data_IF_680508243981
#
_entry.id   IF_680508243981
#
_cell.length_a   1.000
_cell.length_b   1.000
_cell.length_c   1.000
_cell.angle_alpha   90.00
_cell.angle_beta   90.00
_cell.angle_gamma   90.00
#
_symmetry.space_group_name_H-M   'P 1'
#
loop_
_entity.id
_entity.type
_entity.pdbx_description
1 polymer ?
#
# COMPACT_ATOMS: atom_id res chain seq x y z
N UNK A 1 1.55 27.28 0.87
CA UNK A 1 1.55 26.48 0.21
C UNK A 1 2.28 26.00 -1.06
N UNK A 2 3.33 25.01 -1.04
CA UNK A 2 4.38 25.15 -2.56
C UNK A 2 3.60 24.16 -3.75
N UNK A 3 2.85 25.06 -4.46
CA UNK A 3 2.19 24.48 -5.61
C UNK A 3 3.11 23.47 -6.41
N UNK A 4 3.07 22.32 -6.04
CA UNK A 4 4.57 21.34 -6.84
C UNK A 4 3.96 21.37 -8.52
N UNK A 5 4.34 22.49 -9.30
CA UNK A 5 4.43 22.27 -10.66
C UNK A 5 4.97 20.64 -10.93
N UNK A 6 3.95 19.80 -11.83
CA UNK A 6 4.90 18.29 -12.26
C UNK A 6 5.61 18.64 -13.36
N UNK A 7 6.78 19.07 -13.00
CA UNK A 7 7.66 18.80 -13.67
C UNK A 7 8.18 17.65 -14.62
N UNK A 8 7.35 17.45 -15.50
CA UNK A 8 7.74 15.79 -16.90
C UNK A 8 8.54 15.62 -17.09
N UNK A 9 9.66 16.39 -16.76
CA UNK A 9 11.56 16.16 -16.31
C UNK A 9 12.34 15.39 -15.47
N UNK A 10 11.45 15.41 -14.74
CA UNK A 10 11.91 14.54 -13.44
C UNK A 10 12.76 13.76 -13.30
N UNK A 11 14.23 13.30 -12.56
CA UNK A 11 14.12 11.97 -12.53
C UNK A 11 13.95 10.99 -11.89
N UNK A 12 13.95 9.90 -11.97
CA UNK A 12 13.02 8.58 -11.23
C UNK A 12 14.04 9.26 -9.89
N UNK A 13 14.80 8.90 -9.44
CA UNK A 13 15.43 9.63 -7.77
C UNK A 13 14.76 11.20 -7.40
N UNK A 14 13.94 11.70 -8.34
CA UNK A 14 13.66 13.27 -7.74
C UNK A 14 11.85 12.86 -7.21
N UNK A 15 11.75 11.67 -8.34
CA UNK A 15 10.20 11.16 -7.90
C UNK A 15 10.23 10.21 -6.55
N UNK A 16 11.29 9.51 -6.41
CA UNK A 16 11.42 8.73 -4.97
C UNK A 16 11.36 10.03 -4.24
N UNK A 17 11.70 10.61 -3.41
CA UNK A 17 11.91 11.91 -2.88
C UNK A 17 10.69 12.55 -3.02
N UNK A 18 10.29 12.92 -3.89
CA UNK A 18 8.68 13.22 -4.25
C UNK A 18 7.73 12.43 -3.25
N UNK A 19 7.66 11.09 -3.70
CA UNK A 19 6.59 10.10 -2.88
C UNK A 19 7.19 9.65 -1.26
N UNK A 20 8.64 9.59 -1.19
CA UNK A 20 8.36 9.98 0.57
C UNK A 20 8.23 11.02 0.80
N UNK A 21 7.77 12.50 0.41
CA UNK A 21 7.35 13.51 1.13
C UNK A 21 5.85 13.10 0.96
N UNK A 22 4.93 12.75 0.17
CA UNK A 22 3.68 11.94 0.28
C UNK A 22 3.42 11.14 1.58
N UNK A 23 4.22 10.34 1.52
CA UNK A 23 4.61 9.27 2.99
C UNK A 23 4.32 10.55 4.32
N UNK A 24 5.02 11.32 4.34
CA UNK A 24 5.74 11.89 5.17
C UNK A 24 3.72 13.00 5.48
N UNK A 25 3.03 13.46 4.72
CA UNK A 25 2.04 14.01 4.43
C UNK A 25 0.87 13.20 5.31
N UNK A 26 0.78 11.92 4.21
CA UNK A 26 -0.06 10.76 5.24
C UNK A 26 -0.33 10.65 6.52
N UNK A 27 1.29 10.34 7.18
CA UNK A 27 1.72 10.09 8.85
C UNK A 27 1.04 11.19 9.26
N UNK A 28 1.66 12.58 9.17
CA UNK A 28 1.40 14.10 9.30
C UNK A 28 -0.47 13.78 9.34
N UNK A 29 -1.00 13.56 8.48
CA UNK A 29 -2.48 13.44 7.95
C UNK A 29 -3.15 12.75 9.25
N UNK A 30 -2.56 11.27 9.53
CA UNK A 30 -3.54 10.44 10.31
C UNK A 30 -3.24 10.68 11.96
N UNK A 31 -2.02 11.51 12.47
CA UNK A 31 -1.74 11.62 13.43
C UNK A 31 -2.70 12.98 13.56
N UNK A 32 -2.53 13.96 13.15
CA UNK A 32 -4.07 15.07 13.20
C UNK A 32 -5.34 14.43 13.55
N UNK A 33 -5.95 13.41 12.92
CA UNK A 33 -7.30 13.12 12.77
C UNK A 33 -8.13 12.97 14.07
N UNK A 34 -7.04 12.16 14.96
CA UNK A 34 -7.75 11.97 16.46
C UNK A 34 -8.26 13.00 17.29
N UNK A 35 -7.40 14.15 16.75
CA UNK A 35 -7.50 15.10 17.82
C UNK A 35 -8.02 16.62 16.71
N UNK A 36 -8.36 16.31 15.77
CA UNK A 36 -8.52 17.55 15.07
C UNK A 36 -9.48 16.61 13.70
N UNK A 37 -10.79 16.36 14.27
CA UNK A 37 -11.90 16.20 13.28
C UNK A 37 -12.06 16.77 11.83
N UNK A 38 -11.80 18.33 11.54
CA UNK A 38 -11.64 19.14 10.98
C UNK A 38 -10.94 18.49 9.67
N UNK A 39 -9.54 18.21 9.91
CA UNK A 39 -8.87 17.86 9.36
C UNK A 39 -9.40 16.40 8.19
N UNK A 40 -10.28 15.95 8.63
CA UNK A 40 -11.16 15.06 7.83
C UNK A 40 -11.21 15.51 6.07
N UNK A 41 -12.18 16.84 6.58
CA UNK A 41 -12.19 17.91 5.25
C UNK A 41 -11.01 17.70 4.53
N UNK A 42 -9.77 17.77 4.85
CA UNK A 42 -8.36 17.67 3.88
C UNK A 42 -8.09 16.68 3.37
N UNK A 43 -8.66 15.64 3.70
CA UNK A 43 -8.04 14.33 3.48
C UNK A 43 -8.27 13.75 1.83
N UNK A 44 -9.40 14.07 1.51
CA UNK A 44 -9.95 13.77 -0.58
C UNK A 44 -8.77 14.46 -1.36
N UNK A 45 -8.18 15.92 -0.43
CA UNK A 45 -7.60 16.29 -1.51
C UNK A 45 -6.02 15.77 -1.44
N UNK A 46 -5.85 15.54 -0.68
CA UNK A 46 -4.54 14.48 -0.20
C UNK A 46 -4.41 13.42 -1.09
N UNK A 47 -5.36 12.57 -0.76
CA UNK A 47 -6.06 11.72 -1.77
C UNK A 47 -5.89 11.55 -3.84
N UNK A 48 -6.53 12.24 -3.82
CA UNK A 48 -6.42 12.95 -4.73
C UNK A 48 -4.80 13.36 -5.03
N UNK A 49 -4.56 14.36 -4.43
CA UNK A 49 -3.00 14.29 -5.15
C UNK A 49 -1.92 13.29 -4.91
N UNK A 50 -2.28 12.15 -4.24
CA UNK A 50 -1.54 10.62 -4.22
C UNK A 50 -1.96 9.62 -5.34
N UNK A 51 -3.61 10.29 -5.90
CA UNK A 51 -3.50 9.29 -7.21
C UNK A 51 -3.03 10.22 -8.35
N UNK A 52 -2.73 11.20 -8.52
CA UNK A 52 -2.44 12.02 -9.36
C UNK A 52 -1.02 11.60 -9.84
N UNK A 53 -0.34 11.92 -8.31
CA UNK A 53 0.83 11.35 -8.55
C UNK A 53 1.59 9.58 -8.95
N UNK A 54 0.78 8.60 -8.58
CA UNK A 54 0.49 8.02 -9.07
C UNK A 54 0.22 7.49 -10.42
N UNK A 55 -0.24 7.88 -11.18
CA UNK A 55 -0.76 7.99 -12.10
C UNK A 55 0.65 8.95 -12.90
N UNK A 56 1.27 9.69 -12.93
CA UNK A 56 2.41 10.14 -13.09
C UNK A 56 3.61 8.88 -13.69
N UNK A 57 3.95 8.63 -12.13
CA UNK A 57 5.07 7.74 -12.03
C UNK A 57 4.54 6.33 -12.44
N UNK A 58 3.28 5.49 -12.91
CA UNK A 58 3.28 4.30 -13.92
C UNK A 58 3.56 4.55 -14.64
N UNK A 59 3.15 6.00 -15.96
CA UNK A 59 3.02 6.46 -17.13
C UNK A 59 4.61 6.70 -16.98
N UNK A 60 5.49 6.93 -16.55
CA UNK A 60 6.87 7.25 -17.02
C UNK A 60 7.75 6.05 -16.71
N UNK A 61 7.31 5.24 -16.11
CA UNK A 61 7.82 3.41 -15.27
C UNK A 61 7.08 2.73 -16.16
N UNK A 62 5.76 3.03 -17.62
CA UNK A 62 6.01 2.36 -18.22
C UNK A 62 6.04 2.39 -19.75
N UNK A 63 7.56 2.94 -19.92
CA UNK A 63 8.18 3.35 -21.01
C UNK A 63 8.85 1.85 -21.59
N UNK A 64 8.90 1.89 -23.38
CA UNK A 64 9.07 0.91 -23.52
C UNK A 64 10.54 0.36 -23.87
N UNK A 65 11.34 0.94 -22.78
CA UNK A 65 12.97 0.54 -22.35
C UNK A 65 12.83 -0.85 -21.57
N UNK A 66 13.36 -1.51 -22.16
CA UNK A 66 13.80 -3.35 -21.29
C UNK A 66 14.01 -2.88 -20.24
N UNK A 67 13.10 -3.78 -18.92
CA UNK A 67 13.24 -3.75 -17.48
C UNK A 67 13.96 -2.99 -16.54
N UNK A 68 13.39 -1.63 -17.11
CA UNK A 68 13.74 -0.35 -16.28
C UNK A 68 13.18 -0.34 -14.74
N UNK A 69 13.59 -0.65 -13.66
CA UNK A 69 13.16 -1.08 -12.44
C UNK A 69 13.31 0.24 -11.33
N UNK A 70 13.55 1.61 -11.94
CA UNK A 70 14.74 2.72 -11.77
C UNK A 70 12.83 3.91 -11.00
N UNK A 71 11.56 3.02 -11.55
CA UNK A 71 10.79 3.86 -11.04
C UNK A 71 9.76 3.23 -9.84
N UNK A 72 10.08 1.51 -9.92
CA UNK A 72 9.50 0.95 -8.80
C UNK A 72 9.94 1.44 -6.73
N UNK A 73 10.17 2.22 -6.72
CA UNK A 73 10.76 2.94 -5.50
C UNK A 73 9.36 3.60 -5.60
N UNK A 74 9.59 4.87 -6.35
CA UNK A 74 8.61 6.21 -6.47
C UNK A 74 7.11 5.52 -6.49
N UNK A 75 6.32 4.68 -7.32
CA UNK A 75 5.50 3.70 -7.65
C UNK A 75 4.91 2.77 -6.23
N UNK A 76 5.94 2.35 -5.51
CA UNK A 76 5.99 1.99 -4.26
C UNK A 76 5.79 2.61 -3.13
N UNK A 77 6.35 3.14 -2.70
CA UNK A 77 6.23 4.61 -1.77
C UNK A 77 5.02 5.57 -1.81
N UNK A 78 4.88 5.88 -3.32
CA UNK A 78 3.31 6.89 -3.29
C UNK A 78 2.12 5.91 -2.75
N UNK A 79 1.54 4.43 -3.52
CA UNK A 79 0.96 3.75 -2.61
C UNK A 79 0.55 3.35 -1.34
N UNK A 80 2.30 3.47 -0.63
CA UNK A 80 1.93 3.02 0.87
C UNK A 80 1.78 4.16 1.66
N UNK A 81 2.04 5.74 0.84
CA UNK A 81 1.58 6.91 1.39
C UNK A 81 0.16 6.54 1.52
N UNK A 82 -0.81 5.89 0.56
CA UNK A 82 -2.50 6.28 0.25
C UNK A 82 -2.46 4.94 0.96
N UNK A 83 -2.42 4.07 1.41
CA UNK A 83 -2.59 2.88 2.54
C UNK A 83 -2.32 3.06 3.61
N UNK A 84 -1.69 4.21 4.05
CA UNK A 84 -1.71 4.87 5.44
C UNK A 84 -2.17 5.25 5.65
N UNK A 85 -2.87 6.50 4.63
CA UNK A 85 -3.79 7.17 5.03
C UNK A 85 -5.08 6.84 4.89
N UNK A 86 -5.34 5.65 4.00
CA UNK A 86 -6.91 4.97 3.66
C UNK A 86 -7.18 3.98 5.00
N UNK A 87 -6.24 3.64 5.44
CA UNK A 87 -6.35 2.69 6.26
C UNK A 87 -6.43 3.00 7.57
N UNK A 88 -6.21 4.05 7.82
CA UNK A 88 -6.89 5.13 9.00
C UNK A 88 -8.46 5.06 9.11
N UNK A 89 -8.93 5.71 7.92
CA UNK A 89 -10.38 5.72 7.58
C UNK A 89 -11.50 3.99 7.18
N UNK A 90 -10.62 3.08 6.77
CA UNK A 90 -11.30 1.77 6.65
C UNK A 90 -11.29 1.05 7.92
N UNK A 91 -10.96 1.24 9.06
CA UNK A 91 -10.69 0.74 10.10
C UNK A 91 -10.83 1.74 11.31
N UNK A 92 -12.84 1.40 11.47
CA UNK A 92 -13.69 2.14 12.47
C UNK A 92 -12.38 2.70 14.21
N UNK A 93 -11.84 1.32 14.11
CA UNK A 93 -11.49 1.49 15.64
C UNK A 93 -9.83 2.22 15.95
N UNK A 94 -9.58 2.78 14.15
CA UNK A 94 -8.30 3.56 14.11
C UNK A 94 -8.78 4.78 14.54
N UNK A 95 -9.73 5.37 14.08
CA UNK A 95 -10.27 6.80 14.12
C UNK A 95 -10.74 7.27 15.93
N UNK A 96 -10.88 6.12 16.67
CA UNK A 96 -10.93 6.02 18.08
C UNK A 96 -9.58 5.73 18.79
N UNK A 97 -8.96 6.99 19.66
CA UNK A 97 -8.42 6.99 20.88
C UNK A 97 -8.18 5.87 21.49
N UNK A 98 -9.14 5.50 21.31
CA UNK A 98 -9.49 3.89 22.56
C UNK A 98 -9.64 2.65 21.66
N UNK A 99 -8.65 1.75 22.74
CA UNK A 99 -8.68 0.53 22.27
C UNK A 99 -10.14 -0.61 21.90
N UNK A 100 -10.18 -1.22 20.56
CA UNK A 100 -11.68 -2.08 20.39
C UNK A 100 -12.53 -1.22 19.62
N UNK A 101 -14.03 -1.53 19.39
CA UNK A 101 -14.79 -0.89 18.51
C UNK A 101 -15.87 0.31 19.40
N UNK A 102 -15.26 1.19 19.31
CA UNK A 102 -16.00 2.17 19.88
C UNK A 102 -17.42 2.24 19.17
N UNK A 103 -18.14 2.64 20.04
CA UNK A 103 -19.49 3.12 19.50
C UNK A 103 -19.30 4.38 19.79
N UNK A 104 -18.41 5.34 19.14
CA UNK A 104 -18.56 6.80 19.22
C UNK A 104 -20.20 7.10 19.36
N UNK A 105 -20.47 7.86 20.54
CA UNK A 105 -21.86 8.65 20.88
C UNK A 105 -22.21 9.95 20.03
N UNK A 106 -22.67 9.32 18.62
CA UNK A 106 -22.74 10.79 17.38
C UNK A 106 -23.07 9.98 16.23
N UNK A 107 -23.56 10.67 15.70
CA UNK A 107 -23.59 10.34 14.33
C UNK A 107 -22.36 10.82 13.37
N UNK A 108 -22.01 9.79 12.67
CA UNK A 108 -20.57 10.16 11.74
C UNK A 108 -21.06 11.15 10.56
N UNK A 109 -20.26 12.52 10.64
CA UNK A 109 -20.24 13.52 9.65
C UNK A 109 -20.45 12.91 8.23
N UNK A 110 -21.18 13.47 7.30
CA UNK A 110 -21.42 13.67 6.11
C UNK A 110 -19.77 13.17 5.85
N UNK A 111 -18.96 13.63 5.49
CA UNK A 111 -17.14 13.76 5.43
C UNK A 111 -16.64 12.95 5.90
N UNK A 112 -16.87 11.89 6.80
CA UNK A 112 -15.98 10.62 7.41
C UNK A 112 -17.37 9.40 6.95
N UNK A 113 -18.22 9.92 6.77
CA UNK A 113 -19.03 8.74 5.90
C UNK A 113 -18.53 8.40 4.45
N UNK A 114 -18.28 9.53 3.65
CA UNK A 114 -17.97 9.79 2.65
C UNK A 114 -16.53 9.31 2.50
N UNK A 115 -15.56 9.28 3.37
CA UNK A 115 -14.04 9.16 3.35
C UNK A 115 -13.91 7.63 3.57
N UNK A 116 -14.84 7.09 4.93
CA UNK A 116 -14.44 5.79 4.68
C UNK A 116 -15.34 5.11 3.85
N UNK A 117 -16.15 5.24 2.94
CA UNK A 117 -16.43 4.60 1.65
C UNK A 117 -15.66 4.54 0.40
N UNK A 118 -14.87 5.69 0.36
CA UNK A 118 -14.12 5.91 -0.10
C UNK A 118 -12.40 5.31 0.00
N UNK A 119 -12.28 5.21 1.43
CA UNK A 119 -11.38 4.31 1.94
C UNK A 119 -11.58 2.98 1.22
N UNK A 120 -12.72 2.48 1.70
CA UNK A 120 -13.04 0.84 1.62
C UNK A 120 -12.57 0.61 0.34
N UNK A 121 -13.22 1.25 -0.76
CA UNK A 121 -13.27 1.11 -1.96
C UNK A 121 -11.74 1.35 -2.92
N UNK A 122 -10.93 1.98 -2.17
CA UNK A 122 -9.57 2.58 -2.82
C UNK A 122 -8.59 1.75 -2.44
N UNK A 123 -8.81 1.43 -1.53
CA UNK A 123 -7.75 0.45 -0.45
C UNK A 123 -7.75 -0.92 -1.80
N UNK A 124 -9.05 -1.86 -1.63
CA UNK A 124 -9.16 -2.42 -2.31
C UNK A 124 -8.54 -2.65 -4.10
N UNK A 125 -8.68 -1.32 -4.52
CA UNK A 125 -8.25 -1.56 -5.83
C UNK A 125 -6.81 -1.30 -5.69
N UNK A 126 -6.23 -0.54 -4.88
CA UNK A 126 -4.70 -0.62 -4.63
C UNK A 126 -3.85 -2.13 -4.26
N UNK A 127 -4.45 -2.68 -3.46
CA UNK A 127 -4.30 -4.39 -3.01
C UNK A 127 -3.70 -4.92 -4.47
N UNK A 128 -5.08 -4.16 -5.77
CA UNK A 128 -5.16 -4.87 -6.95
C UNK A 128 -3.82 -4.25 -8.29
N UNK A 129 -3.73 -3.19 -7.61
CA UNK A 129 -3.03 -2.76 -8.56
C UNK A 129 -1.33 -2.61 -8.17
N UNK A 130 -1.10 -3.68 -6.88
CA UNK A 130 -0.11 -4.16 -6.13
C UNK A 130 0.21 -5.42 -7.01
N UNK A 131 -1.00 -6.28 -6.69
CA UNK A 131 -0.64 -7.02 -7.87
C UNK A 131 -0.71 -7.60 -8.67
N UNK A 132 -1.44 -6.76 -9.30
CA UNK A 132 -0.49 -6.75 -10.96
C UNK A 132 0.75 -6.16 -11.24
N UNK A 133 1.54 -5.44 -10.04
CA UNK A 133 2.63 -4.81 -10.32
C UNK A 133 3.18 -5.97 -10.31
N UNK A 134 2.81 -6.91 -9.06
CA UNK A 134 4.00 -7.94 -8.36
C UNK A 134 4.36 -8.82 -9.54
N UNK A 135 3.23 -9.15 -10.78
CA UNK A 135 2.71 -10.34 -11.44
C UNK A 135 3.81 -9.71 -12.68
N UNK A 136 4.33 -8.30 -12.95
CA UNK A 136 5.15 -7.84 -14.18
C UNK A 136 6.26 -8.18 -13.62
N UNK A 137 6.61 -8.49 -11.92
CA UNK A 137 8.28 -8.46 -11.81
C UNK A 137 8.17 -9.92 -11.46
N UNK A 138 7.58 -10.94 -11.28
CA UNK A 138 7.61 -12.88 -11.39
C UNK A 138 8.64 -12.87 -12.36
N UNK A 139 8.11 -13.04 -13.93
CA UNK A 139 8.77 -13.67 -14.56
C UNK A 139 10.32 -13.25 -14.55
N UNK A 140 10.73 -11.82 -14.18
CA UNK A 140 12.20 -11.29 -14.45
C UNK A 140 13.00 -11.75 -13.33
N UNK A 141 12.13 -12.60 -12.31
CA UNK A 141 12.93 -13.44 -10.69
C UNK A 141 13.12 -14.95 -11.70
N UNK A 142 12.45 -15.58 -12.42
CA UNK A 142 12.67 -16.68 -12.22
C UNK A 142 13.49 -17.35 -13.76
N UNK A 143 14.24 -16.21 -13.96
CA UNK A 143 15.06 -16.56 -15.37
C UNK A 143 17.38 -16.75 -14.22
N UNK A 144 17.18 -17.97 -14.15
CA UNK A 144 17.81 -18.79 -12.84
C UNK A 144 19.76 -18.29 -13.38
N UNK A 145 20.24 -17.93 -14.27
CA UNK A 145 21.66 -17.29 -15.16
C UNK A 145 21.66 -15.99 -14.20
N UNK A 146 20.81 -14.95 -14.08
CA UNK A 146 21.01 -13.93 -14.00
C UNK A 146 20.60 -13.18 -12.29
N UNK A 147 19.19 -14.17 -11.88
CA UNK A 147 18.54 -13.62 -10.72
C UNK A 147 19.08 -12.79 -9.73
N UNK A 148 20.29 -13.03 -9.39
CA UNK A 148 21.12 -11.83 -8.40
C UNK A 148 21.19 -10.95 -8.58
N UNK A 149 21.23 -10.77 -10.08
CA UNK A 149 21.38 -9.08 -10.76
C UNK A 149 20.32 -8.54 -10.58
N UNK A 150 18.90 -9.04 -10.84
CA UNK A 150 17.62 -8.35 -11.13
C UNK A 150 17.17 -8.19 -9.56
N UNK A 151 16.86 -8.96 -8.67
CA UNK A 151 17.10 -8.58 -7.42
C UNK A 151 17.53 -7.34 -6.83
N UNK A 152 18.77 -6.95 -7.40
CA UNK A 152 19.58 -5.80 -7.14
C UNK A 152 19.30 -4.65 -7.62
N UNK A 153 18.15 -4.54 -8.33
CA UNK A 153 17.39 -3.68 -8.78
C UNK A 153 15.96 -2.92 -8.47
N UNK A 154 15.35 -4.09 -8.25
CA UNK A 154 13.97 -3.95 -7.55
C UNK A 154 14.42 -3.05 -6.18
N UNK A 155 13.88 -1.86 -5.84
CA UNK A 155 13.70 -1.44 -4.76
C UNK A 155 12.96 -1.96 -3.14
N UNK A 156 13.36 -1.70 -2.43
CA UNK A 156 13.05 -2.41 -0.89
C UNK A 156 11.89 -2.02 -0.48
N UNK A 157 11.49 -0.44 -0.91
CA UNK A 157 10.10 0.28 -0.43
C UNK A 157 9.00 -0.94 -1.45
N UNK A 158 9.23 -1.52 -1.92
CA UNK A 158 7.55 -2.20 -2.17
C UNK A 158 7.36 -3.08 -2.06
N UNK A 159 8.10 -4.14 -0.52
CA UNK A 159 8.10 -5.09 0.33
C UNK A 159 6.95 -4.68 1.15
N UNK A 160 6.70 -3.28 1.91
CA UNK A 160 5.98 -2.55 2.27
C UNK A 160 4.77 -2.57 1.76
N UNK A 161 4.33 -2.15 0.60
CA UNK A 161 3.48 -2.24 -0.41
C UNK A 161 3.02 -3.30 -0.85
N UNK A 162 3.86 -4.81 -1.18
CA UNK A 162 2.94 -5.46 -0.97
C UNK A 162 2.54 -6.70 0.29
N UNK A 163 3.15 -5.67 1.56
CA UNK A 163 2.85 -6.47 2.64
C UNK A 163 1.14 -5.92 3.01
N UNK A 164 1.03 -4.68 2.56
CA UNK A 164 -0.19 -4.15 2.63
C UNK A 164 -1.26 -4.31 1.77
N UNK A 165 -0.88 -4.53 0.72
CA UNK A 165 -2.05 -5.18 -0.10
C UNK A 165 -2.40 -6.85 0.37
N UNK A 166 -1.14 -7.57 0.86
CA UNK A 166 -1.84 -9.12 1.28
C UNK A 166 -2.49 -9.03 2.42
N UNK A 167 -2.02 -7.74 3.25
CA UNK A 167 -2.97 -7.62 4.71
C UNK A 167 -4.36 -7.53 4.35
N UNK A 168 -4.45 -6.46 3.18
CA UNK A 168 -6.09 -5.93 2.41
C UNK A 168 -6.75 -7.40 1.90
N UNK A 169 -6.02 -8.19 1.27
CA UNK A 169 -6.47 -9.29 0.70
C UNK A 169 -6.97 -10.47 2.04
N UNK A 170 -5.92 -10.47 2.72
CA UNK A 170 -6.53 -11.53 4.06
C UNK A 170 -8.05 -10.60 4.81
N UNK A 171 -7.98 -9.78 5.01
CA UNK A 171 -9.23 -8.81 5.18
C UNK A 171 -10.52 -9.43 4.31
N UNK A 172 -10.75 -8.99 3.28
CA UNK A 172 -11.68 -9.74 2.32
C UNK A 172 -11.98 -10.59 2.12
N UNK A 173 -10.83 -11.30 2.07
CA UNK A 173 -10.87 -12.84 2.14
C UNK A 173 -12.13 -13.31 3.18
N UNK A 174 -11.23 -12.88 4.39
CA UNK A 174 -12.27 -13.02 5.81
C UNK A 174 -13.49 -12.64 5.77
N UNK A 175 -13.91 -11.38 5.30
CA UNK A 175 -15.16 -10.63 5.71
C UNK A 175 -16.17 -11.32 3.63
N UNK A 176 -15.96 -11.88 3.06
CA UNK A 176 -16.52 -11.90 1.53
C UNK A 176 -16.75 -13.15 1.30
N UNK A 177 -15.36 -14.05 2.44
CA UNK A 177 -15.92 -15.54 2.32
C UNK A 177 -15.31 -16.27 0.64
N UNK A 178 -14.77 -15.68 0.41
CA UNK A 178 -14.40 -15.53 -1.48
C UNK A 178 -12.90 -16.16 -1.65
N UNK A 179 -12.67 -17.18 -2.16
CA UNK A 179 -11.80 -17.93 -2.32
C UNK A 179 -10.90 -17.67 -3.21
N UNK A 180 -11.74 -16.69 -4.43
CA UNK A 180 -11.11 -15.79 -5.42
C UNK A 180 -9.80 -14.49 -4.60
N UNK A 181 -9.81 -14.78 -3.49
CA UNK A 181 -8.82 -13.56 -2.98
C UNK A 181 -7.69 -14.60 -2.87
N UNK A 182 -7.51 -16.03 -2.45
CA UNK A 182 -6.33 -16.82 -2.53
C UNK A 182 -5.07 -17.31 -3.01
N UNK A 183 -5.61 -16.92 -4.47
CA UNK A 183 -4.97 -16.44 -6.08
C UNK A 183 -3.89 -15.61 -5.90
N UNK A 184 -4.44 -14.37 -5.49
CA UNK A 184 -3.65 -12.83 -5.18
C UNK A 184 -2.90 -13.28 -3.96
N UNK A 185 -3.14 -13.72 -2.79
CA UNK A 185 -2.43 -14.55 -1.90
C UNK A 185 -1.11 -14.84 -1.67
N UNK A 186 -1.18 -15.88 -2.59
CA UNK A 186 0.02 -16.81 -2.85
C UNK A 186 0.52 -16.44 -3.71
N UNK A 187 0.24 -15.70 -4.54
CA UNK A 187 1.28 -14.89 -5.75
C UNK A 187 2.34 -13.49 -5.06
N UNK A 188 1.42 -13.32 -3.80
CA UNK A 188 2.67 -12.19 -3.52
C UNK A 188 3.48 -12.43 -2.10
N UNK A 189 2.70 -13.74 -1.63
CA UNK A 189 3.48 -14.40 -1.00
C UNK A 189 4.76 -15.04 -1.75
N UNK A 190 4.17 -15.78 -2.49
CA UNK A 190 5.74 -16.36 -3.53
C UNK A 190 6.27 -14.89 -3.90
N UNK A 191 6.43 -14.02 -4.17
CA UNK A 191 6.98 -12.67 -4.04
C UNK A 191 7.87 -12.06 -3.35
N UNK A 192 7.23 -12.55 -1.91
CA UNK A 192 8.23 -11.76 -0.64
C UNK A 192 8.97 -13.32 -0.57
N UNK A 193 8.65 -14.19 -1.01
CA UNK A 193 9.83 -15.30 -0.29
C UNK A 193 10.75 -15.52 -1.31
N UNK A 194 10.84 -14.87 -2.52
CA UNK A 194 11.85 -14.81 -3.77
C UNK A 194 12.81 -13.95 -3.01
N UNK A 195 11.77 -12.56 -2.76
CA UNK A 195 12.62 -11.18 -2.04
C UNK A 195 13.38 -11.42 -0.73
N UNK A 196 12.97 -12.11 -0.17
CA UNK A 196 13.68 -13.13 1.24
C UNK A 196 14.99 -13.25 1.39
N UNK A 197 15.40 -13.82 -0.10
CA UNK A 197 16.87 -14.34 -0.48
C UNK A 197 17.69 -12.98 0.12
N UNK A 198 17.48 -11.59 -0.72
CA UNK A 198 18.28 -10.54 -0.52
C UNK A 198 17.33 -9.38 0.90
N UNK A 199 16.25 -9.63 0.94
CA UNK A 199 16.18 -8.25 2.36
C UNK A 199 15.19 -9.46 3.28
N UNK A 200 16.09 -9.24 4.16
CA UNK A 200 15.61 -9.99 5.66
C UNK A 200 13.92 -9.34 6.06
N UNK A 201 13.65 -8.21 5.59
CA UNK A 201 12.49 -7.72 5.87
C UNK A 201 11.25 -8.53 5.06
N UNK A 202 11.33 -8.82 4.20
CA UNK A 202 10.50 -9.51 3.13
C UNK A 202 9.93 -10.97 3.88
N UNK A 203 11.06 -11.83 4.61
CA UNK A 203 10.73 -13.09 5.62
C UNK A 203 9.92 -12.82 6.56
N UNK A 204 10.46 -11.38 7.25
CA UNK A 204 9.57 -10.76 8.76
C UNK A 204 8.01 -9.92 7.97
N UNK A 205 7.91 -9.75 7.26
CA UNK A 205 6.78 -9.69 6.47
C UNK A 205 5.81 -10.90 6.19
N UNK A 206 6.23 -11.81 5.59
CA UNK A 206 5.86 -12.86 5.64
C UNK A 206 5.08 -13.82 7.30
N UNK A 207 6.16 -13.60 7.85
CA UNK A 207 6.01 -13.87 9.66
C UNK A 207 4.61 -13.55 10.18
N UNK A 208 4.74 -11.45 9.96
CA UNK A 208 3.55 -11.03 10.09
C UNK A 208 2.23 -10.97 9.56
N UNK A 209 2.65 -11.42 8.15
CA UNK A 209 0.70 -11.74 7.55
C UNK A 209 0.34 -12.87 8.09
N UNK A 210 0.84 -13.99 8.57
CA UNK A 210 0.46 -15.02 9.37
C UNK A 210 -0.72 -14.57 10.27
N UNK A 211 -0.64 -13.42 10.84
CA UNK A 211 -1.15 -12.88 11.92
C UNK A 211 -2.86 -12.07 11.14
N UNK A 212 -2.78 -12.48 10.12
CA UNK A 212 -3.76 -11.47 9.58
C UNK A 212 -4.62 -13.08 8.88
N UNK A 213 -4.22 -14.15 8.74
CA UNK A 213 -4.68 -15.44 7.93
C UNK A 213 -5.98 -15.79 9.04
N UNK A 214 -7.25 -15.53 9.00
CA UNK A 214 -8.15 -16.13 9.88
C UNK A 214 -8.22 -17.25 10.06
N UNK A 215 -7.80 -18.59 8.99
CA UNK A 215 -7.66 -19.68 9.59
C UNK A 215 -6.66 -19.95 10.47
N UNK A 216 -5.51 -19.36 10.63
CA UNK A 216 -4.60 -19.72 11.57
C UNK A 216 -4.91 -19.04 13.04
N UNK A 217 -5.89 -18.24 13.10
CA UNK A 217 -6.22 -17.88 14.48
C UNK A 217 -6.21 -18.73 15.38
N UNK A 218 -6.50 -19.87 15.12
CA UNK A 218 -6.98 -21.16 16.18
C UNK A 218 -5.60 -21.43 16.90
N UNK A 219 -4.45 -21.53 16.02
CA UNK A 219 -3.01 -22.00 16.69
C UNK A 219 -2.17 -20.96 17.32
N UNK A 220 -3.03 -19.62 17.51
CA UNK A 220 -2.00 -18.74 18.49
C UNK A 220 -2.97 -18.45 19.64
N UNK A 221 -4.25 -19.00 20.19
CA UNK A 221 -4.70 -18.64 21.26
C UNK A 221 -4.95 -20.12 22.01
N UNK A 222 -3.84 -20.97 21.65
CA UNK A 222 -3.11 -22.71 22.89
C UNK A 222 -2.21 -21.62 23.01
#
# INVERSE_FOLDING_TARGET
MVSTIIDSDSSPFAQLCRAAMLVEFAIKATWALPTDHSAISKCPALVDQMCDFMFVVDREGSGDKQADYSWIGSQALARSAAFVLLDFFACPEKLSGQAGYVMSPGAKSEDEVCMTNRAMVMTKELAYQTHSLVQKLIPSMDTDELSSSYFSQISPHILDLVYSALATFYWFAAEEGNGAYQHHIYDMRQFLGSMGSRWRLANEYLGLVGYHDSNNRAEFLT
#
